data_IF_516575638281
#
_entry.id   IF_516575638281
#
_cell.length_a   1.000
_cell.length_b   1.000
_cell.length_c   1.000
_cell.angle_alpha   90.00
_cell.angle_beta   90.00
_cell.angle_gamma   90.00
#
_symmetry.space_group_name_H-M   'P 1'
#
loop_
_entity.id
_entity.type
_entity.pdbx_description
1 polymer ?
#
# COMPACT_ATOMS: atom_id res chain seq x y z
N UNK A 1 19.36 -41.04 44.18
CA UNK A 1 18.88 -42.19 43.98
C UNK A 1 18.61 -42.50 45.69
N UNK A 2 16.94 -43.04 46.29
CA UNK A 2 16.98 -43.77 46.91
C UNK A 2 16.77 -45.64 46.76
N UNK A 3 17.03 -46.04 47.92
CA UNK A 3 16.42 -47.34 47.74
C UNK A 3 16.02 -47.79 48.88
N UNK A 4 14.76 -48.23 49.02
CA UNK A 4 13.68 -48.74 50.21
C UNK A 4 13.26 -50.13 50.05
N UNK A 5 13.54 -50.67 51.59
CA UNK A 5 13.19 -52.00 52.01
C UNK A 5 11.58 -52.30 51.49
N UNK A 6 11.01 -53.42 51.51
CA UNK A 6 10.09 -53.98 51.41
C UNK A 6 8.53 -53.15 52.66
N UNK A 7 9.12 -52.34 53.57
CA UNK A 7 8.78 -51.68 54.70
C UNK A 7 8.14 -50.13 53.74
N UNK A 8 9.31 -50.03 52.94
CA UNK A 8 9.40 -48.68 52.33
C UNK A 8 9.91 -47.43 53.20
N UNK A 9 11.33 -48.11 53.70
CA UNK A 9 11.84 -47.31 54.60
C UNK A 9 13.01 -47.21 54.01
N UNK A 10 13.50 -45.98 54.00
CA UNK A 10 15.18 -46.11 53.11
C UNK A 10 16.30 -46.38 53.75
N UNK A 11 17.06 -47.12 53.17
CA UNK A 11 17.92 -47.96 53.36
C UNK A 11 19.28 -47.78 52.64
N UNK A 12 19.03 -46.79 51.64
CA UNK A 12 20.57 -46.56 51.10
C UNK A 12 20.23 -45.34 49.93
N UNK A 13 20.59 -44.27 50.09
CA UNK A 13 20.37 -42.82 49.77
C UNK A 13 21.76 -41.77 50.16
N UNK A 14 21.54 -40.34 49.50
CA UNK A 14 22.25 -39.45 49.65
C UNK A 14 22.02 -38.66 50.86
N UNK A 15 21.00 -38.46 51.16
CA UNK A 15 20.45 -37.90 52.52
C UNK A 15 18.98 -39.03 52.92
N UNK A 16 18.21 -38.85 54.02
CA UNK A 16 17.10 -39.54 54.66
C UNK A 16 17.39 -40.88 54.81
N UNK A 17 18.48 -41.09 55.15
CA UNK A 17 18.08 -42.64 55.60
C UNK A 17 17.78 -42.92 56.89
N UNK A 18 16.89 -44.37 56.90
CA UNK A 18 15.50 -44.71 58.13
C UNK A 18 14.53 -43.81 57.89
N UNK A 19 14.04 -42.85 56.96
CA UNK A 19 12.80 -42.50 56.96
C UNK A 19 11.86 -43.52 55.92
N UNK A 20 10.17 -43.10 56.31
CA UNK A 20 9.62 -44.27 55.98
C UNK A 20 8.93 -43.34 54.55
N UNK A 21 8.86 -43.89 53.40
CA UNK A 21 8.38 -43.28 52.37
C UNK A 21 7.25 -43.57 51.72
N UNK A 22 6.86 -45.15 52.85
CA UNK A 22 5.57 -45.92 52.18
C UNK A 22 4.22 -45.24 52.02
N UNK A 23 4.42 -43.98 52.44
CA UNK A 23 2.91 -43.00 52.55
C UNK A 23 2.29 -42.01 51.03
N UNK A 24 4.17 -42.67 50.57
CA UNK A 24 3.92 -41.79 49.21
C UNK A 24 3.25 -42.73 47.89
N UNK A 25 2.51 -41.92 47.40
CA UNK A 25 1.82 -43.08 46.40
C UNK A 25 2.79 -43.80 45.26
N UNK A 26 3.58 -43.12 44.59
CA UNK A 26 4.12 -43.41 43.51
C UNK A 26 5.41 -44.73 44.26
N UNK A 27 5.27 -44.77 45.51
CA UNK A 27 6.17 -45.77 46.29
C UNK A 27 5.46 -47.03 46.90
N UNK A 28 3.72 -46.51 47.18
CA UNK A 28 2.99 -47.13 47.83
C UNK A 28 2.94 -48.43 46.04
N UNK A 29 2.54 -47.78 45.38
CA UNK A 29 2.51 -48.44 44.18
C UNK A 29 3.42 -49.72 43.78
N UNK A 30 4.77 -49.28 43.62
CA UNK A 30 6.35 -49.66 43.65
C UNK A 30 6.06 -51.10 44.67
N UNK A 31 5.69 -50.74 45.69
CA UNK A 31 5.66 -51.49 46.67
C UNK A 31 4.69 -52.90 46.65
N UNK A 32 3.58 -52.64 45.56
CA UNK A 32 2.57 -52.83 45.14
C UNK A 32 2.78 -53.99 43.45
N UNK A 33 3.94 -53.99 43.40
CA UNK A 33 4.40 -53.99 42.71
C UNK A 33 4.66 -53.75 41.07
N UNK A 34 3.93 -52.72 41.11
CA UNK A 34 3.66 -51.58 40.16
C UNK A 34 4.58 -50.40 39.42
N UNK A 35 5.41 -50.49 38.50
CA UNK A 35 6.09 -49.19 38.26
C UNK A 35 5.13 -48.02 38.58
N UNK A 36 5.33 -47.23 39.35
CA UNK A 36 4.79 -45.67 39.18
C UNK A 36 5.90 -44.52 38.59
N UNK A 37 5.55 -43.22 38.05
CA UNK A 37 6.23 -41.77 38.43
C UNK A 37 5.26 -40.96 38.55
N UNK A 38 5.77 -40.05 39.39
CA UNK A 38 5.08 -38.61 39.66
C UNK A 38 5.43 -37.32 39.15
N UNK A 39 4.56 -36.53 38.69
CA UNK A 39 5.51 -35.17 38.34
C UNK A 39 5.06 -34.33 39.43
N UNK A 40 6.01 -33.59 40.57
CA UNK A 40 5.50 -33.29 41.92
C UNK A 40 5.86 -31.59 41.62
N UNK A 41 5.98 -30.56 42.39
CA UNK A 41 6.18 -29.40 42.06
C UNK A 41 6.94 -29.55 43.37
N UNK A 42 8.10 -28.56 43.09
CA UNK A 42 9.18 -28.57 44.53
C UNK A 42 8.63 -27.40 45.22
N UNK A 43 8.38 -27.89 46.33
CA UNK A 43 7.90 -26.73 47.90
C UNK A 43 8.81 -26.51 48.37
N UNK A 44 9.84 -25.50 48.05
CA UNK A 44 11.24 -25.27 49.11
C UNK A 44 10.54 -24.03 49.69
N UNK A 45 11.20 -23.87 51.30
CA UNK A 45 10.80 -23.06 52.48
C UNK A 45 11.91 -22.02 52.14
N UNK A 46 13.14 -22.45 50.95
CA UNK A 46 14.08 -21.30 50.51
C UNK A 46 13.18 -20.50 49.16
N UNK A 47 13.58 -19.18 49.34
CA UNK A 47 13.60 -17.61 48.45
C UNK A 47 13.95 -18.47 47.27
N UNK A 48 13.18 -18.28 45.84
CA UNK A 48 13.36 -19.03 44.63
C UNK A 48 14.74 -18.19 44.35
N UNK A 49 16.17 -18.98 44.37
CA UNK A 49 17.19 -18.01 43.38
C UNK A 49 16.66 -17.32 42.42
N UNK A 50 17.70 -16.06 42.41
CA UNK A 50 17.88 -14.83 41.75
C UNK A 50 17.52 -15.40 39.72
N UNK A 51 17.15 -15.24 38.76
CA UNK A 51 16.67 -15.36 37.55
C UNK A 51 17.99 -16.25 37.41
N UNK A 52 18.74 -16.43 37.72
CA UNK A 52 20.23 -16.69 36.85
C UNK A 52 20.46 -18.22 36.92
N UNK A 53 19.84 -18.86 38.15
CA UNK A 53 20.16 -20.40 38.32
C UNK A 53 19.26 -21.05 38.13
N UNK A 54 19.82 -21.10 36.59
CA UNK A 54 18.92 -22.03 35.26
C UNK A 54 18.80 -23.39 34.99
N UNK A 55 19.99 -24.30 36.17
CA UNK A 55 20.35 -25.07 36.19
C UNK A 55 19.26 -26.17 36.81
N UNK A 56 18.66 -25.66 37.87
CA UNK A 56 18.01 -25.89 39.32
C UNK A 56 16.74 -25.47 39.21
N UNK A 57 16.56 -24.51 38.53
CA UNK A 57 15.17 -23.37 38.75
C UNK A 57 13.81 -24.16 37.88
N UNK A 58 13.57 -24.80 37.52
CA UNK A 58 12.41 -25.91 37.14
C UNK A 58 11.35 -26.14 38.31
N UNK A 59 10.86 -25.75 38.89
CA UNK A 59 9.61 -26.05 39.78
C UNK A 59 9.14 -27.30 39.84
N UNK A 60 9.54 -28.29 39.31
CA UNK A 60 8.85 -29.50 38.58
C UNK A 60 10.30 -30.52 39.06
N UNK A 61 9.68 -31.93 39.76
CA UNK A 61 10.78 -32.61 39.91
C UNK A 61 9.68 -34.03 39.29
N UNK A 62 10.66 -35.18 38.81
CA UNK A 62 10.24 -36.15 38.25
C UNK A 62 10.86 -37.14 39.32
N UNK A 63 9.56 -37.39 39.43
CA UNK A 63 9.93 -38.91 40.51
C UNK A 63 9.50 -40.41 39.97
N UNK A 64 10.50 -41.33 39.73
CA UNK A 64 10.16 -42.59 39.16
C UNK A 64 10.13 -43.64 40.61
N UNK A 65 9.54 -44.11 40.96
CA UNK A 65 9.86 -45.78 41.87
C UNK A 65 9.56 -46.86 40.61
N UNK A 66 10.60 -47.76 41.19
CA UNK A 66 10.60 -49.01 40.39
C UNK A 66 10.45 -50.17 41.13
N UNK A 67 10.00 -51.16 41.28
CA UNK A 67 9.86 -52.25 42.01
C UNK A 67 11.19 -53.12 41.82
N UNK A 68 11.80 -53.58 43.05
CA UNK A 68 12.84 -54.46 42.84
C UNK A 68 12.43 -55.54 43.65
N UNK A 69 12.05 -56.78 42.44
CA UNK A 69 11.75 -58.11 42.75
C UNK A 69 12.88 -59.29 42.77
N UNK A 70 12.39 -60.43 43.83
CA UNK A 70 13.13 -61.25 43.93
C UNK A 70 12.82 -62.67 44.55
N UNK A 71 12.45 -63.22 43.19
CA UNK A 71 11.80 -64.89 43.73
C UNK A 71 9.98 -64.38 43.71
N UNK A 72 9.57 -63.53 42.97
CA UNK A 72 8.15 -63.08 42.52
C UNK A 72 7.91 -62.70 43.57
N UNK A 73 8.95 -61.84 44.83
CA UNK A 73 8.53 -61.13 45.88
C UNK A 73 8.94 -59.44 45.90
N UNK A 74 8.50 -58.73 46.42
CA UNK A 74 8.89 -57.29 46.09
C UNK A 74 9.95 -57.08 47.38
N UNK A 75 11.35 -57.11 46.65
CA UNK A 75 12.47 -57.05 47.95
C UNK A 75 12.48 -55.45 48.10
N UNK A 76 12.11 -54.12 47.61
CA UNK A 76 12.54 -53.33 47.88
C UNK A 76 11.60 -52.43 46.70
N UNK A 77 12.05 -51.05 46.82
CA UNK A 77 11.67 -50.02 45.73
C UNK A 77 12.65 -49.13 45.07
N UNK A 78 13.23 -49.06 43.72
CA UNK A 78 14.16 -48.20 43.66
C UNK A 78 13.85 -46.63 43.60
N UNK A 79 13.74 -45.68 43.97
CA UNK A 79 12.87 -44.37 43.81
C UNK A 79 14.05 -43.11 43.56
N UNK A 80 14.51 -42.54 42.11
CA UNK A 80 14.97 -41.96 41.70
C UNK A 80 13.84 -40.60 41.53
N UNK A 81 14.56 -39.51 41.34
CA UNK A 81 14.43 -38.42 41.12
C UNK A 81 15.18 -37.29 40.51
N UNK A 82 14.76 -36.67 39.14
CA UNK A 82 15.38 -35.93 38.04
C UNK A 82 14.69 -34.62 38.38
N UNK A 83 15.19 -33.62 38.26
CA UNK A 83 14.62 -32.24 37.52
C UNK A 83 15.12 -32.19 35.98
N UNK A 84 13.98 -32.04 35.19
CA UNK A 84 14.32 -31.90 33.54
C UNK A 84 14.82 -30.33 33.07
N UNK A 85 15.78 -30.78 32.55
CA UNK A 85 16.23 -29.48 31.74
C UNK A 85 15.61 -28.79 31.05
N UNK A 86 15.89 -27.14 31.80
CA UNK A 86 15.07 -25.78 31.50
C UNK A 86 14.91 -25.87 30.21
N UNK A 87 14.13 -25.80 29.77
CA UNK A 87 13.22 -25.69 28.27
C UNK A 87 13.54 -24.28 27.92
N UNK A 88 13.39 -23.81 28.84
CA UNK A 88 13.30 -21.97 28.57
C UNK A 88 14.83 -21.42 28.59
N UNK A 89 15.59 -22.30 29.24
CA UNK A 89 17.30 -22.21 28.44
C UNK A 89 17.51 -22.15 27.20
N UNK A 90 16.71 -23.08 26.43
CA UNK A 90 17.27 -22.87 25.15
C UNK A 90 16.33 -21.94 24.18
N UNK A 91 15.25 -22.00 24.48
CA UNK A 91 14.53 -20.62 24.30
C UNK A 91 15.04 -18.88 24.46
N UNK A 92 15.60 -18.99 25.37
CA UNK A 92 16.40 -18.03 25.90
C UNK A 92 17.95 -18.05 25.16
N UNK A 93 18.71 -19.13 24.87
CA UNK A 93 19.32 -19.41 23.86
C UNK A 93 19.25 -18.88 22.16
N UNK A 94 18.34 -19.20 21.88
CA UNK A 94 17.59 -18.23 20.42
C UNK A 94 16.53 -17.01 20.05
N UNK A 95 16.85 -16.21 21.56
CA UNK A 95 16.60 -14.88 21.70
C UNK A 95 16.89 -13.92 20.56
N UNK A 96 18.37 -14.36 20.85
CA UNK A 96 19.43 -13.13 19.34
C UNK A 96 18.79 -13.57 17.77
N UNK A 97 18.69 -15.13 17.57
CA UNK A 97 18.10 -15.49 16.46
C UNK A 97 16.51 -14.91 16.02
N UNK A 98 15.69 -14.74 17.00
CA UNK A 98 14.57 -14.59 16.88
C UNK A 98 14.25 -12.96 16.97
N UNK A 99 15.28 -12.40 17.62
CA UNK A 99 15.44 -10.67 17.76
C UNK A 99 15.88 -10.10 16.16
N UNK A 100 16.64 -10.89 15.56
CA UNK A 100 17.42 -10.64 14.59
C UNK A 100 16.58 -11.05 13.33
N UNK A 101 15.61 -11.90 13.09
CA UNK A 101 14.69 -12.49 12.44
C UNK A 101 13.50 -11.33 12.28
N UNK A 102 13.10 -11.01 13.61
CA UNK A 102 11.91 -9.39 13.75
C UNK A 102 12.73 -8.12 13.50
N UNK A 103 13.84 -8.08 13.42
CA UNK A 103 14.09 -6.65 12.79
C UNK A 103 14.29 -6.96 11.31
N UNK A 104 14.78 -7.68 10.90
CA UNK A 104 15.09 -8.60 9.33
C UNK A 104 13.20 -8.16 8.77
N UNK A 105 12.62 -9.03 9.14
CA UNK A 105 11.01 -8.64 8.50
C UNK A 105 10.43 -7.37 8.42
N UNK A 106 10.77 -6.88 9.83
CA UNK A 106 10.50 -5.29 9.96
C UNK A 106 11.51 -3.92 8.91
N UNK A 107 12.46 -4.36 9.16
CA UNK A 107 13.57 -3.64 7.51
C UNK A 107 13.04 -3.79 6.33
N UNK A 108 12.39 -5.41 6.01
CA UNK A 108 12.04 -5.73 4.76
C UNK A 108 10.60 -5.19 4.14
N UNK A 109 9.90 -5.00 5.34
CA UNK A 109 8.84 -4.56 5.52
C UNK A 109 8.48 -2.78 5.21
N UNK A 110 9.30 -1.87 5.73
CA UNK A 110 9.92 -0.55 6.15
C UNK A 110 10.26 -0.45 4.03
N UNK A 111 11.71 -1.72 4.02
CA UNK A 111 11.67 -0.92 2.93
C UNK A 111 11.13 -1.09 1.23
N UNK A 112 10.32 -2.69 1.78
CA UNK A 112 9.35 -2.88 0.39
C UNK A 112 8.32 -1.54 0.66
N UNK A 113 7.82 -0.98 1.79
CA UNK A 113 6.55 0.23 1.77
C UNK A 113 7.17 1.58 1.18
N UNK A 114 8.49 2.11 1.23
CA UNK A 114 9.08 3.37 0.77
C UNK A 114 9.72 3.02 -0.72
N UNK A 115 9.71 2.19 -0.60
CA UNK A 115 10.28 1.37 -2.46
C UNK A 115 8.55 1.80 -3.06
N UNK A 116 7.72 0.84 -2.66
CA UNK A 116 6.26 1.31 -3.48
C UNK A 116 5.72 2.66 -3.13
N UNK A 117 5.92 3.25 -1.97
CA UNK A 117 6.14 4.97 -1.88
C UNK A 117 6.47 6.04 -2.87
N UNK A 118 7.65 5.35 -3.28
CA UNK A 118 8.37 5.90 -4.26
C UNK A 118 8.42 6.12 -5.47
N UNK A 119 7.85 4.41 -5.98
CA UNK A 119 7.92 4.13 -7.42
C UNK A 119 6.39 4.10 -7.87
N UNK A 120 5.48 3.94 -7.19
CA UNK A 120 4.23 4.50 -7.46
C UNK A 120 3.50 5.35 -6.92
N UNK A 121 3.30 5.26 -5.40
CA UNK A 121 1.97 6.29 -4.87
C UNK A 121 2.57 7.68 -5.50
N UNK A 122 3.79 8.46 -5.23
CA UNK A 122 4.35 9.39 -5.28
C UNK A 122 4.06 9.97 -6.67
N UNK A 123 4.37 9.57 -7.80
CA UNK A 123 4.24 9.45 -9.43
C UNK A 123 2.84 10.04 -9.63
N UNK A 124 2.00 8.91 -8.93
CA UNK A 124 0.29 9.19 -9.36
C UNK A 124 0.02 10.44 -8.60
N UNK A 125 0.47 11.09 -7.12
CA UNK A 125 -0.29 11.91 -6.76
C UNK A 125 0.13 12.95 -7.64
N UNK A 126 1.71 13.25 -7.74
CA UNK A 126 2.33 14.02 -8.95
C UNK A 126 1.64 14.36 -9.86
N UNK A 127 1.00 13.21 -10.80
CA UNK A 127 0.21 13.05 -12.13
C UNK A 127 -0.97 13.72 -12.17
N UNK A 128 -1.84 13.21 -10.95
CA UNK A 128 -3.27 14.03 -10.53
C UNK A 128 -3.30 15.44 -10.03
N UNK A 129 -2.07 15.56 -9.33
CA UNK A 129 -2.06 17.09 -8.93
C UNK A 129 -1.87 18.45 -10.36
N UNK A 130 -0.70 17.55 -10.74
CA UNK A 130 -1.00 18.72 -12.57
C UNK A 130 -1.93 18.22 -13.18
N UNK A 131 -2.61 17.01 -13.64
CA UNK A 131 -3.92 17.30 -14.28
C UNK A 131 -4.92 17.92 -13.75
N UNK A 132 -5.58 18.32 -12.74
CA UNK A 132 -5.88 19.02 -11.98
C UNK A 132 -5.29 20.42 -12.34
N UNK A 133 -4.29 21.07 -12.25
CA UNK A 133 -3.79 22.32 -12.44
C UNK A 133 -3.82 22.43 -14.42
N UNK A 134 -3.64 21.60 -15.09
CA UNK A 134 -3.57 21.83 -16.53
C UNK A 134 -5.52 21.42 -16.47
N UNK A 135 -6.39 20.92 -15.89
CA UNK A 135 -7.78 21.55 -16.16
C UNK A 135 -7.95 23.14 -15.60
N UNK A 136 -7.44 23.63 -14.78
CA UNK A 136 -7.50 24.87 -14.13
C UNK A 136 -6.94 25.65 -15.22
N UNK A 137 -6.54 25.51 -16.45
CA UNK A 137 -5.96 26.61 -17.61
C UNK A 137 -4.63 26.55 -17.19
N UNK A 138 -3.97 25.80 -16.36
CA UNK A 138 -2.41 26.13 -15.72
C UNK A 138 -1.33 25.58 -17.10
N UNK A 139 -0.88 25.89 -17.95
CA UNK A 139 0.07 25.66 -19.02
C UNK A 139 1.61 25.00 -18.55
N UNK A 140 2.44 25.48 -17.58
CA UNK A 140 3.13 25.74 -16.88
C UNK A 140 3.04 23.72 -16.09
N UNK A 141 1.95 23.41 -16.64
CA UNK A 141 1.93 22.58 -15.39
C UNK A 141 2.25 21.22 -16.71
N UNK A 142 2.16 21.48 -17.82
CA UNK A 142 2.42 20.40 -19.04
C UNK A 142 4.19 20.76 -19.18
N UNK A 143 4.49 20.18 -18.02
CA UNK A 143 5.94 19.83 -18.11
C UNK A 143 6.48 18.35 -18.23
N UNK A 144 7.55 17.67 -18.14
CA UNK A 144 7.37 16.61 -17.86
C UNK A 144 7.82 16.03 -15.97
N UNK A 145 7.50 14.95 -15.60
CA UNK A 145 7.34 14.89 -14.27
C UNK A 145 9.05 14.49 -13.78
N UNK A 146 9.26 15.22 -12.70
CA UNK A 146 10.79 15.03 -12.24
C UNK A 146 11.40 13.79 -12.04
N UNK A 147 10.36 12.86 -11.46
CA UNK A 147 10.61 11.62 -10.77
C UNK A 147 9.48 10.97 -11.58
N UNK A 148 10.00 9.80 -12.41
CA UNK A 148 8.67 8.94 -13.05
C UNK A 148 8.57 7.33 -12.52
N UNK A 149 9.37 7.33 -11.11
CA UNK A 149 9.11 5.82 -10.62
C UNK A 149 9.45 4.97 -11.76
N UNK A 150 8.41 4.23 -12.07
CA UNK A 150 8.61 2.93 -12.81
C UNK A 150 8.57 3.46 -14.31
N UNK A 151 8.63 2.71 -15.47
CA UNK A 151 9.20 2.70 -16.63
C UNK A 151 7.96 2.86 -17.07
N UNK A 152 6.46 2.13 -17.06
CA UNK A 152 5.42 1.99 -17.25
C UNK A 152 4.43 3.21 -16.85
N UNK A 153 5.16 4.16 -15.66
CA UNK A 153 4.57 5.50 -15.00
C UNK A 153 5.25 6.16 -15.76
N UNK A 154 6.35 6.10 -16.12
CA UNK A 154 7.20 7.15 -17.41
C UNK A 154 5.88 7.06 -17.92
N UNK A 155 5.67 6.03 -18.88
CA UNK A 155 5.38 5.96 -20.74
C UNK A 155 3.60 6.64 -20.75
N UNK A 156 2.99 6.60 -19.34
CA UNK A 156 1.72 6.61 -18.83
C UNK A 156 1.93 8.56 -18.64
N UNK A 157 2.93 9.01 -17.76
CA UNK A 157 2.79 10.35 -17.83
C UNK A 157 3.18 11.02 -19.33
N UNK A 158 3.79 10.14 -19.75
CA UNK A 158 4.18 11.22 -21.15
C UNK A 158 3.43 11.27 -22.22
N UNK A 159 2.36 10.15 -22.51
CA UNK A 159 1.91 9.75 -23.44
C UNK A 159 0.47 11.09 -23.03
N UNK A 160 0.17 11.02 -21.05
CA UNK A 160 -0.94 12.32 -21.17
C UNK A 160 -0.83 13.83 -21.36
N UNK A 161 0.93 13.85 -21.28
CA UNK A 161 0.98 14.96 -21.41
C UNK A 161 0.91 15.62 -22.82
N UNK A 162 1.43 14.68 -23.62
CA UNK A 162 0.92 14.86 -25.39
C UNK A 162 0.02 15.24 -25.79
N UNK A 163 -0.86 14.24 -24.84
CA UNK A 163 -2.34 14.60 -24.85
C UNK A 163 -2.84 15.89 -24.54
N UNK A 164 -2.19 16.15 -23.52
CA UNK A 164 -2.83 17.79 -22.63
C UNK A 164 -2.12 18.82 -24.15
N UNK A 165 -1.13 18.49 -24.36
CA UNK A 165 -0.82 19.34 -24.90
C UNK A 165 -1.35 19.69 -26.18
N UNK A 166 -1.92 18.25 -27.09
CA UNK A 166 -2.66 18.88 -28.11
C UNK A 166 -3.53 19.30 -28.22
N UNK A 167 -4.75 18.40 -27.07
CA UNK A 167 -5.83 19.92 -26.50
C UNK A 167 -6.08 21.15 -26.55
N UNK A 168 -4.46 21.59 -25.58
CA UNK A 168 -4.21 23.00 -25.25
C UNK A 168 -4.07 23.70 -26.99
N UNK A 169 -3.03 23.08 -27.51
CA UNK A 169 -2.75 23.98 -29.08
C UNK A 169 -4.02 23.75 -30.39
N UNK A 170 -5.42 22.91 -30.00
CA UNK A 170 -6.48 22.67 -30.45
C UNK A 170 -7.16 23.67 -30.13
N UNK A 171 -7.51 23.77 -28.20
CA UNK A 171 -8.29 25.10 -28.07
C UNK A 171 -7.57 26.10 -28.47
N UNK A 172 -6.53 26.58 -28.38
CA UNK A 172 -5.73 27.50 -28.94
C UNK A 172 -6.26 28.29 -30.75
N UNK A 173 -6.29 27.09 -31.41
CA UNK A 173 -6.25 26.99 -32.85
C UNK A 173 -7.72 27.72 -32.87
N UNK A 174 -8.69 26.89 -32.03
CA UNK A 174 -10.16 27.40 -32.53
C UNK A 174 -10.55 28.87 -31.77
N UNK A 175 -9.55 29.22 -30.99
CA UNK A 175 -9.66 30.76 -29.76
C UNK A 175 -9.64 31.06 -31.18
N UNK A 176 -8.16 31.23 -31.64
CA UNK A 176 -7.35 32.43 -32.59
C UNK A 176 -8.54 32.38 -33.80
N UNK A 177 -9.08 30.95 -34.42
CA UNK A 177 -9.74 31.34 -35.68
C UNK A 177 -11.24 31.68 -35.17
N UNK A 178 -11.86 31.62 -34.19
CA UNK A 178 -12.92 32.69 -33.36
C UNK A 178 -12.65 33.92 -33.76
N UNK A 179 -11.53 33.92 -33.24
CA UNK A 179 -11.15 35.75 -33.39
C UNK A 179 -11.36 36.59 -34.28
N UNK A 180 -10.48 35.35 -35.42
CA UNK A 180 -10.15 36.10 -36.60
C UNK A 180 -11.81 36.14 -37.46
N UNK A 181 -12.59 35.09 -38.00
CA UNK A 181 -13.78 34.80 -37.88
C UNK A 181 -14.27 36.23 -37.70
N UNK A 182 -14.45 36.52 -36.13
CA UNK A 182 -15.46 37.56 -35.89
C UNK A 182 -14.98 39.04 -36.40
N UNK A 183 -14.02 39.23 -36.57
CA UNK A 183 -13.38 40.05 -37.14
C UNK A 183 -13.48 40.39 -38.74
N UNK A 184 -13.94 39.51 -39.57
CA UNK A 184 -13.77 39.43 -41.30
C UNK A 184 -15.13 39.12 -41.36
N UNK A 185 -15.95 38.71 -39.94
CA UNK A 185 -17.51 39.51 -40.24
C UNK A 185 -17.61 40.81 -39.74
N UNK A 186 -17.36 41.56 -39.11
CA UNK A 186 -17.67 42.64 -37.93
C UNK A 186 -17.08 43.66 -39.35
N UNK A 187 -16.27 43.62 -40.37
CA UNK A 187 -15.93 44.79 -41.33
C UNK A 187 -17.11 44.46 -42.59
N UNK A 188 -17.99 43.72 -42.99
CA UNK A 188 -18.86 44.16 -44.16
C UNK A 188 -19.96 44.37 -42.95
N UNK A 189 -20.56 44.08 -42.00
CA UNK A 189 -21.02 43.97 -41.28
C UNK A 189 -21.87 45.77 -40.87
N UNK A 190 -20.41 46.24 -40.41
CA UNK A 190 -20.70 47.85 -40.37
C UNK A 190 -20.60 48.90 -41.89
N UNK A 191 -19.77 47.87 -42.39
CA UNK A 191 -19.86 48.79 -43.67
C UNK A 191 -21.65 49.13 -44.44
N UNK A 192 -22.78 47.33 -44.55
CA UNK A 192 -23.76 47.56 -44.64
C UNK A 192 -24.57 48.24 -43.45
N UNK A 193 -24.99 48.23 -42.68
CA UNK A 193 -24.89 49.35 -41.58
C UNK A 193 -25.18 50.41 -41.79
N UNK A 194 -23.60 50.86 -41.79
CA UNK A 194 -23.42 52.48 -42.50
C UNK A 194 -24.02 52.92 -43.66
N UNK A 195 -24.30 52.16 -44.64
CA UNK A 195 -24.69 52.34 -46.05
C UNK A 195 -26.35 52.55 -45.82
N UNK A 196 -26.73 51.36 -45.14
CA UNK A 196 -28.20 51.29 -44.41
C UNK A 196 -28.94 52.71 -44.14
N UNK A 197 -28.10 53.05 -42.50
CA UNK A 197 -28.12 54.51 -42.40
C UNK A 197 -28.14 55.52 -42.79
N UNK A 198 -27.27 55.80 -43.88
CA UNK A 198 -27.05 57.34 -44.66
C UNK A 198 -27.85 56.85 -45.25
N UNK A 199 -28.66 55.76 -46.47
CA UNK A 199 -29.77 55.54 -47.13
C UNK A 199 -31.35 56.23 -46.05
N UNK A 200 -31.04 55.60 -44.75
CA UNK A 200 -32.46 55.72 -43.87
C UNK A 200 -32.49 57.15 -43.57
N UNK A 201 -30.86 57.80 -43.15
CA UNK A 201 -30.97 59.58 -42.66
C UNK A 201 -31.44 60.27 -43.46
N UNK A 202 -30.61 60.20 -44.62
CA UNK A 202 -30.29 61.64 -45.55
C UNK A 202 -30.79 61.28 -46.97
N UNK A 203 -31.31 60.24 -47.45
CA UNK A 203 -31.90 59.29 -48.58
C UNK A 203 -32.99 59.93 -49.55
N UNK A 204 -33.50 60.90 -49.04
CA UNK A 204 -34.36 62.03 -49.52
C UNK A 204 -33.75 62.86 -50.39
N UNK A 205 -32.31 63.63 -49.24
CA UNK A 205 -31.89 64.53 -50.09
C UNK A 205 -30.32 63.98 -50.68
N UNK A 206 -30.39 62.97 -51.23
CA UNK A 206 -29.65 62.14 -52.05
C UNK A 206 -29.93 62.17 -53.18
N UNK A 207 -29.04 62.43 -54.80
CA UNK A 207 -29.56 61.97 -56.24
C UNK A 207 -29.79 60.37 -56.40
N UNK A 208 -30.36 60.39 -57.30
CA UNK A 208 -30.77 58.75 -58.19
C UNK A 208 -29.38 58.03 -57.67
N UNK A 209 -27.89 58.94 -58.29
CA UNK A 209 -26.65 57.79 -58.40
C UNK A 209 -26.16 57.96 -56.92
N UNK A 210 -26.36 58.46 -56.27
CA UNK A 210 -25.74 58.28 -54.69
C UNK A 210 -26.40 57.01 -54.16
N UNK A 211 -28.13 57.41 -54.33
CA UNK A 211 -28.75 56.09 -53.31
C UNK A 211 -28.47 54.60 -54.02
N UNK A 212 -28.35 54.90 -55.41
CA UNK A 212 -27.95 53.63 -55.91
C UNK A 212 -26.75 52.94 -55.63
N UNK A 213 -25.45 54.17 -55.35
CA UNK A 213 -24.24 53.48 -54.84
C UNK A 213 -23.81 52.96 -53.29
N UNK A 214 -25.31 53.37 -52.53
CA UNK A 214 -25.31 53.19 -51.08
C UNK A 214 -26.41 51.59 -51.88
N UNK A 215 -26.98 51.35 -52.14
CA UNK A 215 -27.57 50.13 -52.14
C UNK A 215 -26.93 49.28 -53.10
N UNK A 216 -26.02 49.36 -53.99
CA UNK A 216 -25.01 48.32 -54.33
C UNK A 216 -23.73 47.72 -53.53
N UNK A 217 -23.95 48.97 -52.36
CA UNK A 217 -22.56 49.19 -51.54
C UNK A 217 -22.96 47.58 -50.41
N UNK A 218 -24.31 48.13 -49.86
CA UNK A 218 -24.94 46.81 -49.01
C UNK A 218 -24.99 45.51 -49.59
N UNK A 219 -25.54 45.18 -51.36
CA UNK A 219 -25.60 43.90 -51.83
C UNK A 219 -24.05 43.47 -51.51
N UNK A 220 -23.28 44.38 -52.38
CA UNK A 220 -21.82 43.85 -52.35
C UNK A 220 -21.54 43.03 -50.75
N UNK A 221 -21.29 43.73 -50.46
CA UNK A 221 -20.75 43.53 -48.82
C UNK A 221 -21.62 41.99 -48.00
N UNK A 222 -23.25 42.19 -48.05
CA UNK A 222 -24.38 41.02 -48.04
C UNK A 222 -23.67 39.88 -48.86
N UNK A 223 -23.08 39.84 -50.43
CA UNK A 223 -22.49 38.56 -51.16
C UNK A 223 -21.18 38.13 -50.20
N UNK A 224 -20.40 38.97 -50.17
CA UNK A 224 -19.19 39.02 -49.13
C UNK A 224 -19.37 38.50 -47.93
N UNK A 225 -20.46 38.79 -47.02
CA UNK A 225 -20.30 37.81 -45.51
C UNK A 225 -20.95 36.63 -46.44
N UNK A 226 -22.01 36.39 -47.05
CA UNK A 226 -22.41 34.78 -47.66
C UNK A 226 -21.26 33.62 -48.42
N UNK A 227 -20.18 34.28 -48.72
CA UNK A 227 -19.07 33.68 -49.32
C UNK A 227 -18.56 33.45 -48.32
N UNK A 228 -18.32 34.24 -47.23
CA UNK A 228 -17.75 33.81 -45.76
C UNK A 228 -18.27 32.75 -45.38
N UNK A 229 -19.38 32.86 -44.97
CA UNK A 229 -20.01 31.75 -44.66
C UNK A 229 -20.21 30.64 -45.10
N UNK A 230 -20.03 30.64 -46.57
CA UNK A 230 -19.69 29.17 -46.98
C UNK A 230 -18.45 28.48 -47.07
N UNK A 231 -17.10 29.53 -47.05
CA UNK A 231 -15.87 29.28 -46.74
C UNK A 231 -15.80 28.49 -45.77
N UNK A 232 -16.76 29.18 -44.55
CA UNK A 232 -16.18 28.29 -43.07
C UNK A 232 -17.23 26.98 -42.28
N UNK A 233 -18.58 26.93 -43.89
CA UNK A 233 -19.27 25.69 -43.67
C UNK A 233 -18.15 24.19 -44.20
N UNK A 234 -17.26 24.64 -45.57
CA UNK A 234 -16.46 23.95 -46.01
C UNK A 234 -16.06 23.47 -45.18
N UNK A 235 -14.49 24.83 -45.01
CA UNK A 235 -13.34 24.20 -43.69
C UNK A 235 -14.37 23.34 -42.39
N UNK A 236 -15.61 23.60 -42.04
CA UNK A 236 -16.11 22.61 -40.93
C UNK A 236 -16.47 21.59 -41.24
N UNK A 237 -16.67 20.84 -42.87
CA UNK A 237 -16.92 20.09 -43.49
C UNK A 237 -15.50 19.07 -43.29
N UNK A 238 -14.24 19.96 -43.90
CA UNK A 238 -12.83 19.34 -44.28
C UNK A 238 -12.40 18.85 -42.59
N UNK A 239 -12.57 19.11 -41.87
CA UNK A 239 -12.39 19.21 -40.26
C UNK A 239 -13.17 17.86 -39.92
N UNK A 240 -14.29 17.60 -40.21
CA UNK A 240 -14.76 16.75 -39.77
C UNK A 240 -14.92 15.32 -40.50
N UNK A 241 -13.94 15.53 -41.66
CA UNK A 241 -13.94 14.53 -42.58
C UNK A 241 -11.88 14.03 -42.28
N UNK A 242 -11.13 14.81 -42.13
CA UNK A 242 -9.77 14.37 -41.45
C UNK A 242 -9.99 13.40 -39.96
N UNK A 243 -11.00 12.94 -38.90
CA UNK A 243 -10.42 11.85 -37.98
C UNK A 243 -9.86 10.78 -38.24
N UNK A 244 -9.24 10.22 -38.47
CA UNK A 244 -8.57 8.92 -39.04
C UNK A 244 -7.47 8.04 -39.74
N UNK A 245 -6.25 9.31 -39.80
CA UNK A 245 -5.20 8.98 -40.72
C UNK A 245 -4.19 9.61 -40.72
N UNK A 246 -3.10 9.25 -39.57
CA UNK A 246 -1.97 9.09 -39.80
C UNK A 246 -0.81 9.01 -38.91
N UNK A 247 -0.36 7.85 -39.02
CA UNK A 247 0.98 7.90 -37.87
C UNK A 247 0.59 6.30 -36.53
#
# INVERSE_FOLDING_TARGET
FRLLDPKGVVIAGREEIGLSLGAVEEVRQALAGRYASALRQRISDEPPPSLYSVSRGTRVRVFVAMPVAVDSKVAGVVYLSRTPNNIVKHLYGERGKVGLAAIAILGGTLLIGLVFLRTVSRPIYALMERTKRIAAGDRDAIRPLDHHGTREMAALSDAFLDMAEKLHARSDSIQTFATHVSHELKSPLTAIQGAAELLRDSGSAMDEGERRRFSNNIVTDAERLNLLVRRLLDLARAENLAPGGES
#
